data_IF_565261356592
#
_entry.id   IF_565261356592
#
_cell.length_a   1.000
_cell.length_b   1.000
_cell.length_c   1.000
_cell.angle_alpha   90.00
_cell.angle_beta   90.00
_cell.angle_gamma   90.00
#
_symmetry.space_group_name_H-M   'P 1'
#
loop_
_entity.id
_entity.type
_entity.pdbx_description
1 polymer ?
#
# COMPACT_ATOMS: atom_id res chain seq x y z
N UNK A 1 22.98 -26.96 -6.11
CA UNK A 1 22.87 -25.86 -4.68
C UNK A 1 21.58 -25.16 -4.50
N UNK A 2 20.71 -26.16 -3.88
CA UNK A 2 19.70 -25.71 -3.31
C UNK A 2 19.07 -24.30 -2.76
N UNK A 3 20.32 -23.70 -2.25
CA UNK A 3 20.90 -22.61 -1.60
C UNK A 3 20.34 -21.44 -2.30
N UNK A 4 20.02 -21.50 -4.08
CA UNK A 4 20.12 -20.51 -4.65
C UNK A 4 18.73 -20.57 -5.26
N UNK A 5 17.80 -21.07 -5.09
CA UNK A 5 16.49 -21.55 -5.51
C UNK A 5 15.80 -20.91 -4.23
N UNK A 6 15.87 -21.08 -2.93
CA UNK A 6 15.65 -20.46 -2.01
C UNK A 6 15.91 -19.01 -1.78
N UNK A 7 16.66 -18.44 -1.78
CA UNK A 7 16.84 -17.19 -2.33
C UNK A 7 16.25 -16.52 -3.58
N UNK A 8 15.98 -17.10 -4.57
CA UNK A 8 15.57 -16.76 -5.47
C UNK A 8 14.29 -16.40 -5.57
N UNK A 9 12.95 -17.16 -4.48
CA UNK A 9 12.06 -16.74 -4.45
C UNK A 9 11.99 -16.05 -3.11
N UNK A 10 12.47 -16.54 -1.95
CA UNK A 10 12.35 -15.98 -0.95
C UNK A 10 12.75 -14.47 -0.70
N UNK A 11 13.59 -14.20 -1.32
CA UNK A 11 13.85 -12.66 -1.40
C UNK A 11 12.39 -12.04 -1.72
N UNK A 12 12.11 -11.81 -3.24
CA UNK A 12 11.00 -11.18 -3.76
C UNK A 12 9.95 -11.76 -2.93
N UNK A 13 9.57 -12.87 -2.32
CA UNK A 13 8.46 -12.83 -1.55
C UNK A 13 8.32 -11.79 0.01
N UNK A 14 9.71 -12.11 0.50
CA UNK A 14 10.01 -11.33 1.43
C UNK A 14 9.63 -9.54 1.22
N UNK A 15 9.98 -9.31 0.33
CA UNK A 15 10.45 -7.68 -0.21
C UNK A 15 9.15 -7.54 -0.58
N UNK A 16 7.72 -8.19 -1.67
CA UNK A 16 6.61 -8.07 -1.25
C UNK A 16 5.92 -8.10 -0.03
N UNK A 17 6.45 -8.89 0.87
CA UNK A 17 5.60 -9.01 2.04
C UNK A 17 5.79 -7.61 3.02
N UNK A 18 7.05 -7.55 2.91
CA UNK A 18 7.65 -6.45 3.82
C UNK A 18 6.70 -5.06 2.95
N UNK A 19 7.01 -4.94 1.80
CA UNK A 19 6.44 -3.49 0.89
C UNK A 19 4.96 -3.90 1.52
N UNK A 20 4.14 -4.81 1.42
CA UNK A 20 2.99 -5.33 2.18
C UNK A 20 2.59 -5.13 3.74
N UNK A 21 3.45 -4.54 4.58
CA UNK A 21 3.41 -5.04 5.76
C UNK A 21 3.55 -3.68 6.38
N UNK A 22 4.71 -3.01 5.73
CA UNK A 22 5.84 -1.72 6.44
C UNK A 22 4.79 -0.67 6.06
N UNK A 23 3.96 0.33 6.94
CA UNK A 23 3.13 1.15 6.92
C UNK A 23 3.93 2.52 7.32
N UNK A 24 5.07 2.39 6.69
CA UNK A 24 5.40 3.86 6.80
C UNK A 24 5.02 5.12 5.86
N UNK A 25 4.59 6.03 6.98
CA UNK A 25 3.77 7.15 6.64
C UNK A 25 3.90 7.96 5.78
N UNK A 26 5.63 8.22 5.38
CA UNK A 26 5.98 9.19 4.99
C UNK A 26 5.68 9.56 3.09
N UNK A 27 5.30 8.82 2.52
CA UNK A 27 5.10 8.87 1.22
C UNK A 27 3.99 8.28 0.37
N UNK A 28 2.42 8.61 1.92
CA UNK A 28 1.12 8.02 0.99
C UNK A 28 1.08 8.86 0.08
N UNK A 29 0.46 8.57 -1.32
CA UNK A 29 0.33 9.58 -2.23
C UNK A 29 -1.51 9.03 -2.68
N UNK A 30 -2.10 9.66 -1.82
CA UNK A 30 -4.02 9.47 -2.00
C UNK A 30 -3.73 10.18 -3.55
N UNK A 31 -4.77 9.75 -4.14
CA UNK A 31 -5.29 10.33 -5.54
C UNK A 31 -6.57 9.76 -5.51
N UNK A 32 -7.19 10.85 -5.72
CA UNK A 32 -9.02 11.34 -6.34
C UNK A 32 -8.89 10.15 -7.39
N UNK A 33 -10.11 9.07 -7.04
CA UNK A 33 -10.98 8.69 -8.27
C UNK A 33 -11.91 9.17 -8.29
N UNK A 34 -12.12 10.23 -9.29
CA UNK A 34 -13.88 11.01 -9.33
C UNK A 34 -14.72 9.80 -9.96
N UNK A 35 -14.33 9.20 -10.70
CA UNK A 35 -15.07 7.89 -10.78
C UNK A 35 -15.64 7.28 -9.95
N UNK A 36 -15.17 6.67 -8.98
CA UNK A 36 -15.53 5.97 -7.95
C UNK A 36 -15.91 6.83 -6.57
N UNK A 37 -15.86 8.17 -6.49
CA UNK A 37 -15.77 8.74 -5.35
C UNK A 37 -15.19 8.42 -4.33
N UNK A 38 -13.77 7.71 -4.36
CA UNK A 38 -12.65 7.04 -3.73
C UNK A 38 -11.66 7.31 -3.88
N UNK A 39 -10.89 7.69 -2.33
CA UNK A 39 -9.39 8.44 -2.71
C UNK A 39 -8.48 6.74 -2.66
N UNK A 40 -7.91 6.35 -3.19
CA UNK A 40 -7.15 5.41 -3.54
C UNK A 40 -5.39 5.95 -3.16
N UNK A 41 -4.88 4.81 -2.72
CA UNK A 41 -3.58 5.73 -2.28
C UNK A 41 -2.64 4.45 -3.20
N UNK A 42 -1.85 4.94 -3.72
CA UNK A 42 -0.92 4.82 -5.27
C UNK A 42 0.24 3.97 -4.47
N UNK A 43 0.84 4.14 -3.04
CA UNK A 43 1.43 3.48 -2.08
C UNK A 43 1.22 2.37 -1.37
N UNK A 44 0.35 2.16 -1.20
CA UNK A 44 0.05 1.59 -0.33
C UNK A 44 -1.57 0.27 -0.87
N UNK A 45 -1.92 0.98 -1.76
CA UNK A 45 -3.24 0.37 -2.30
C UNK A 45 -4.87 0.90 -1.97
N UNK A 46 -4.07 1.55 -0.08
CA UNK A 46 -5.54 1.71 0.50
C UNK A 46 -6.96 2.34 -0.33
N UNK A 47 -8.00 2.37 -0.27
CA UNK A 47 -9.07 2.91 -0.78
C UNK A 47 -10.01 3.64 0.31
N UNK A 48 -10.60 5.10 0.52
CA UNK A 48 -11.61 5.50 1.29
C UNK A 48 -12.46 5.97 0.58
N UNK A 49 -13.77 6.18 0.69
CA UNK A 49 -14.97 6.85 0.11
C UNK A 49 -14.53 8.59 0.37
N UNK A 50 -14.60 9.24 -0.56
CA UNK A 50 -14.68 10.53 -0.70
C UNK A 50 -15.62 11.10 0.65
N UNK A 51 -14.99 11.82 1.66
CA UNK A 51 -15.71 12.66 2.92
C UNK A 51 -15.50 14.01 2.68
N UNK A 52 -15.53 14.47 1.39
CA UNK A 52 -15.53 15.60 1.54
C UNK A 52 -14.32 16.57 2.10
N UNK A 53 -13.54 16.17 2.76
CA UNK A 53 -13.01 16.95 3.56
C UNK A 53 -11.60 17.51 3.49
N UNK A 54 -11.10 16.54 2.09
CA UNK A 54 -9.66 16.37 1.01
C UNK A 54 -8.90 15.29 1.27
N UNK A 55 -7.96 15.28 1.09
CA UNK A 55 -7.18 13.70 1.01
C UNK A 55 -7.13 13.75 2.39
N UNK A 56 -7.00 12.05 2.56
CA UNK A 56 -6.88 11.75 3.66
C UNK A 56 -5.57 11.94 4.33
N UNK A 57 -5.26 12.50 5.58
CA UNK A 57 -4.43 12.74 6.05
C UNK A 57 -3.21 11.42 6.57
N UNK A 58 -3.92 10.41 7.35
CA UNK A 58 -3.65 9.41 7.52
C UNK A 58 -3.56 8.09 7.06
N UNK A 59 -2.52 7.35 6.78
CA UNK A 59 -2.54 5.83 5.65
C UNK A 59 -3.10 4.74 6.87
N UNK A 60 -4.00 4.42 6.08
CA UNK A 60 -5.25 3.52 6.59
C UNK A 60 -4.75 1.90 5.90
N UNK A 61 -3.61 1.73 6.22
CA UNK A 61 -3.21 0.35 5.58
C UNK A 61 -3.66 -0.51 6.79
N UNK A 62 -4.38 -0.42 7.74
CA UNK A 62 -4.36 -1.34 8.59
C UNK A 62 -5.64 -1.21 9.25
N UNK A 63 -6.78 -0.92 8.74
CA UNK A 63 -8.12 -0.91 8.88
C UNK A 63 -8.73 -2.16 8.50
N UNK A 64 -8.19 -3.48 9.04
CA UNK A 64 -9.10 -4.31 8.91
C UNK A 64 -10.85 -4.22 9.52
#
# INVERSE_FOLDING_TARGET
MPVLFLLLLGVPAYFIWRHRSTSLTRDCRWRLDRAGGVWRCAACGGALPESGEGAPRICRKNHS
#
